data_IF_189009591715
#
_entry.id   IF_189009591715
#
_cell.length_a   1.000
_cell.length_b   1.000
_cell.length_c   1.000
_cell.angle_alpha   90.00
_cell.angle_beta   90.00
_cell.angle_gamma   90.00
#
_symmetry.space_group_name_H-M   'P 1'
#
loop_
_entity.id
_entity.type
_entity.pdbx_description
1 polymer ?
#
# COMPACT_ATOMS: atom_id res chain seq x y z
N UNK A 1 -16.94 -9.55 12.99
CA UNK A 1 -16.38 -9.40 11.29
C UNK A 1 -16.17 -7.79 11.20
N UNK A 2 -14.96 -7.73 10.50
CA UNK A 2 -15.12 -6.37 10.24
C UNK A 2 -15.54 -5.83 8.67
N UNK A 3 -16.19 -4.45 9.09
CA UNK A 3 -17.05 -3.65 8.48
C UNK A 3 -16.38 -3.09 7.72
N UNK A 4 -17.18 -2.38 6.56
CA UNK A 4 -16.56 -1.45 5.20
C UNK A 4 -17.04 -0.23 6.20
N UNK A 5 -15.74 0.16 6.80
CA UNK A 5 -15.90 1.94 7.05
C UNK A 5 -15.36 2.78 5.93
N UNK A 6 -15.17 2.39 4.89
CA UNK A 6 -14.75 3.17 4.02
C UNK A 6 -16.07 3.93 2.77
N UNK A 7 -16.77 2.53 2.86
CA UNK A 7 -17.76 3.03 1.87
C UNK A 7 -17.70 3.26 -0.02
N UNK A 8 -16.43 2.52 -0.09
CA UNK A 8 -15.82 3.13 -1.43
C UNK A 8 -15.52 4.93 -1.04
N UNK A 9 -15.54 5.73 0.04
CA UNK A 9 -14.88 7.15 0.20
C UNK A 9 -13.16 6.67 0.38
N UNK A 10 -12.28 6.97 -0.38
CA UNK A 10 -10.80 6.99 -0.70
C UNK A 10 -9.92 8.10 -0.65
N UNK A 11 -11.54 8.95 -0.02
CA UNK A 11 -10.36 10.29 0.52
C UNK A 11 -10.36 10.71 1.81
N UNK A 12 -8.93 11.24 1.70
CA UNK A 12 -8.42 11.78 3.08
C UNK A 12 -8.62 12.86 2.99
N UNK A 13 -8.56 13.91 4.26
CA UNK A 13 -8.31 14.80 4.45
C UNK A 13 -7.14 15.59 5.00
N UNK A 14 -6.44 14.83 6.11
CA UNK A 14 -4.98 14.70 6.36
C UNK A 14 -4.20 13.14 6.17
N UNK A 15 -3.12 12.91 6.21
CA UNK A 15 -2.02 12.14 6.16
C UNK A 15 -2.21 11.16 7.58
N UNK A 16 -2.06 9.88 6.73
CA UNK A 16 -1.94 8.76 7.52
C UNK A 16 -3.31 8.27 8.95
N UNK A 17 -4.00 9.34 7.89
CA UNK A 17 -6.11 8.92 8.69
C UNK A 17 -6.81 7.71 8.27
N UNK A 18 -6.43 7.61 6.91
CA UNK A 18 -6.56 6.56 6.05
C UNK A 18 -6.54 5.66 5.31
N UNK A 19 -6.03 4.29 4.89
CA UNK A 19 -4.59 3.44 3.91
C UNK A 19 -5.81 2.37 3.49
N UNK A 20 -5.59 1.96 2.35
CA UNK A 20 -5.45 1.11 1.42
C UNK A 20 -4.84 0.30 1.26
N UNK A 21 -4.42 -0.97 1.58
CA UNK A 21 -3.76 -2.26 1.49
C UNK A 21 -4.39 -3.16 0.51
N UNK A 22 -3.12 -4.20 0.26
CA UNK A 22 -3.06 -4.81 -1.37
C UNK A 22 -2.03 -5.88 -1.59
N UNK A 23 -2.57 -6.72 -2.26
CA UNK A 23 -0.97 -7.64 -2.74
C UNK A 23 -1.49 -7.69 -4.29
N UNK A 24 0.02 -7.97 -5.02
CA UNK A 24 0.00 -7.97 -6.13
C UNK A 24 1.10 -9.77 -6.65
N UNK A 25 1.28 -10.25 -7.51
CA UNK A 25 2.24 -10.40 -7.91
C UNK A 25 2.89 -10.34 -9.38
N UNK A 26 4.13 -10.96 -9.51
CA UNK A 26 4.86 -10.70 -10.60
C UNK A 26 5.89 -12.02 -10.83
N UNK A 27 5.29 -12.66 -11.74
CA UNK A 27 6.03 -13.86 -12.39
C UNK A 27 7.65 -13.28 -12.50
N UNK A 28 8.24 -14.51 -12.12
CA UNK A 28 10.14 -14.82 -12.29
C UNK A 28 10.06 -15.78 -12.55
N UNK A 29 11.85 -15.91 -13.15
CA UNK A 29 12.35 -17.22 -14.39
C UNK A 29 12.52 -18.21 -12.23
N UNK A 30 12.57 -17.94 -11.53
CA UNK A 30 13.12 -18.82 -10.37
C UNK A 30 11.61 -18.73 -9.04
N UNK A 31 10.60 -18.16 -10.11
CA UNK A 31 9.09 -18.21 -9.34
C UNK A 31 7.86 -17.38 -9.42
N UNK A 32 7.70 -16.69 -8.02
CA UNK A 32 6.83 -15.84 -8.19
C UNK A 32 7.50 -15.14 -7.34
N UNK A 33 7.14 -13.23 -7.25
CA UNK A 33 7.54 -12.27 -6.71
C UNK A 33 5.85 -12.10 -6.00
N UNK A 34 5.86 -11.92 -4.69
CA UNK A 34 5.13 -11.38 -3.62
C UNK A 34 4.94 -10.30 -3.15
N UNK A 35 3.80 -9.22 -3.20
CA UNK A 35 4.18 -8.16 -3.30
C UNK A 35 3.28 -7.37 -2.17
N UNK A 36 3.15 -6.72 -1.05
CA UNK A 36 2.32 -6.55 -0.09
C UNK A 36 2.46 -5.09 0.12
N UNK A 37 1.65 -4.07 -0.16
CA UNK A 37 2.04 -2.31 0.37
C UNK A 37 0.75 -1.64 1.01
N UNK A 38 1.15 -0.65 1.43
CA UNK A 38 0.41 0.23 2.17
C UNK A 38 0.15 1.54 1.57
N UNK A 39 -0.53 2.05 1.14
CA UNK A 39 -0.90 3.01 0.72
C UNK A 39 -1.58 3.91 1.48
N UNK A 40 -1.52 5.61 1.69
CA UNK A 40 -1.81 6.76 2.26
C UNK A 40 -2.76 7.06 1.30
N UNK A 41 -4.54 7.11 1.68
CA UNK A 41 -5.14 8.09 1.46
C UNK A 41 -5.19 9.50 1.01
N UNK A 42 -4.70 9.92 1.35
CA UNK A 42 -4.44 11.33 1.20
C UNK A 42 -3.50 11.84 0.15
N UNK A 43 -2.31 10.85 0.10
CA UNK A 43 -0.92 11.46 -1.12
C UNK A 43 -0.97 10.44 -2.05
N UNK A 44 -1.32 9.32 -1.71
CA UNK A 44 -1.15 8.00 -2.58
C UNK A 44 0.25 7.57 -2.61
N UNK A 45 1.05 8.02 -1.43
CA UNK A 45 2.56 7.75 -0.65
C UNK A 45 2.21 6.28 0.08
N UNK A 46 3.58 5.60 -0.67
CA UNK A 46 3.82 4.12 -0.31
C UNK A 46 4.45 4.27 1.52
N UNK A 47 3.64 3.71 2.07
CA UNK A 47 3.70 3.93 3.82
C UNK A 47 4.54 2.92 3.89
N UNK A 48 4.39 1.23 3.77
CA UNK A 48 4.92 -0.05 3.95
C UNK A 48 4.55 -0.75 2.38
N UNK A 49 5.45 -1.30 2.40
CA UNK A 49 6.34 -2.35 1.56
C UNK A 49 7.10 -3.56 2.06
N UNK A 50 5.97 -4.73 1.69
CA UNK A 50 7.36 -6.29 2.00
C UNK A 50 6.99 -7.03 0.51
N UNK A 51 8.17 -7.76 0.38
CA UNK A 51 8.13 -8.80 -0.77
C UNK A 51 8.63 -10.04 -0.30
N UNK A 52 8.15 -11.46 -0.51
CA UNK A 52 8.03 -12.79 -0.42
C UNK A 52 8.06 -13.66 -1.59
N UNK A 53 8.59 -14.36 -1.57
CA UNK A 53 8.36 -15.47 -2.58
C UNK A 53 7.55 -16.69 -2.38
N UNK A 54 6.84 -16.20 -1.13
CA UNK A 54 5.56 -16.64 -0.46
C UNK A 54 4.42 -16.17 -0.19
N UNK A 55 3.24 -16.18 -0.69
CA UNK A 55 1.93 -15.60 -0.65
C UNK A 55 1.30 -15.91 0.81
N UNK A 56 1.62 -15.61 1.95
CA UNK A 56 1.13 -15.81 3.38
C UNK A 56 0.94 -14.77 4.27
N UNK A 57 0.35 -14.49 5.28
CA UNK A 57 -0.44 -13.96 6.14
C UNK A 57 0.50 -13.18 6.63
N UNK A 58 1.83 -13.43 6.73
CA UNK A 58 3.06 -13.14 7.30
C UNK A 58 3.92 -12.13 6.76
N UNK A 59 3.11 -11.94 5.36
CA UNK A 59 3.94 -10.94 4.10
C UNK A 59 3.14 -9.45 4.42
N UNK A 60 1.65 -10.06 4.85
CA UNK A 60 0.93 -8.77 5.03
C UNK A 60 1.26 -8.10 6.64
N UNK A 61 1.59 -8.75 7.66
CA UNK A 61 2.23 -8.08 8.83
C UNK A 61 3.28 -8.02 8.72
N UNK A 62 4.22 -8.19 7.98
CA UNK A 62 5.96 -7.47 7.30
C UNK A 62 5.52 -6.11 6.95
N UNK A 63 5.11 -6.10 6.24
CA UNK A 63 4.30 -4.90 5.13
C UNK A 63 3.84 -3.59 6.22
N UNK A 64 2.85 -4.68 7.16
CA UNK A 64 2.56 -3.31 8.37
C UNK A 64 3.61 -2.92 9.43
N UNK A 65 4.56 -3.84 9.73
CA UNK A 65 5.57 -3.74 10.72
C UNK A 65 6.64 -2.29 10.12
N UNK A 66 6.67 -2.77 8.67
CA UNK A 66 7.59 -1.67 8.28
C UNK A 66 7.13 -0.71 7.85
N UNK A 67 5.50 -0.22 8.14
CA UNK A 67 4.74 0.80 7.97
C UNK A 67 4.76 1.30 9.81
N UNK A 68 4.46 0.77 10.10
CA UNK A 68 4.56 1.67 11.81
C UNK A 68 5.78 1.44 12.63
N UNK A 69 6.72 1.23 11.90
CA UNK A 69 8.46 1.43 12.31
C UNK A 69 8.84 2.99 11.36
N UNK A 70 8.33 3.44 10.01
CA UNK A 70 8.33 4.57 10.07
C UNK A 70 7.77 5.10 10.03
N UNK A 71 5.85 5.24 10.80
CA UNK A 71 5.06 5.88 10.76
C UNK A 71 4.45 5.01 11.63
N UNK A 72 4.79 5.47 12.77
CA UNK A 72 3.98 5.38 14.42
C UNK A 72 2.77 5.84 14.47
N UNK A 73 2.19 7.24 14.05
CA UNK A 73 1.16 7.55 13.49
C UNK A 73 0.57 7.22 13.19
N UNK A 74 0.44 5.88 12.45
CA UNK A 74 -0.69 5.27 11.84
C UNK A 74 -1.50 4.67 12.79
N UNK A 75 -1.30 4.65 14.04
CA UNK A 75 -2.59 4.09 15.25
C UNK A 75 -3.82 5.28 15.21
N UNK A 76 -4.64 4.22 15.04
CA UNK A 76 -5.82 4.98 15.11
C UNK A 76 -6.27 4.94 13.75
N UNK A 77 -5.47 5.00 12.82
CA UNK A 77 -5.93 5.31 11.07
C UNK A 77 -6.85 4.08 10.73
N UNK A 78 -7.56 4.28 9.56
CA UNK A 78 -8.27 3.24 9.25
C UNK A 78 -7.91 2.64 8.34
N UNK A 79 -7.24 1.20 8.03
CA UNK A 79 -6.85 0.09 7.11
C UNK A 79 -7.82 -0.25 6.33
N UNK A 80 -8.19 -0.12 5.13
CA UNK A 80 -8.56 -1.23 4.26
C UNK A 80 -8.13 -2.23 3.46
N UNK A 81 -8.91 -3.44 3.28
CA UNK A 81 -8.46 -4.38 2.55
C UNK A 81 -9.47 -4.90 1.52
N UNK A 82 -9.32 -6.06 0.64
CA UNK A 82 -10.32 -7.22 0.19
C UNK A 82 -10.70 -8.16 1.37
N UNK A 83 -11.09 -9.11 1.33
CA UNK A 83 -11.10 -10.29 2.29
C UNK A 83 -10.26 -11.44 1.95
N UNK A 84 -9.11 -11.16 1.47
CA UNK A 84 -8.53 -12.43 1.14
C UNK A 84 -7.58 -13.08 2.39
N UNK A 85 -7.50 -14.55 2.17
CA UNK A 85 -7.25 -15.42 3.35
C UNK A 85 -6.13 -14.34 4.48
N UNK A 86 -5.26 -13.55 3.98
CA UNK A 86 -4.03 -13.04 4.30
C UNK A 86 -4.50 -12.62 5.52
N UNK A 87 -5.59 -11.21 5.01
CA UNK A 87 -5.85 -10.21 5.71
C UNK A 87 -7.39 -10.56 7.16
N UNK A 88 -7.82 -11.80 6.57
CA UNK A 88 -8.66 -12.82 7.62
C UNK A 88 -7.59 -13.74 8.63
N UNK A 89 -6.87 -13.66 8.52
CA UNK A 89 -5.99 -14.57 9.27
C UNK A 89 -5.85 -13.61 10.42
N UNK A 90 -5.63 -14.81 11.51
CA UNK A 90 -5.76 -14.33 12.64
C UNK A 90 -4.39 -13.73 13.18
N UNK A 91 -3.30 -14.30 12.70
CA UNK A 91 -2.05 -13.34 12.90
C UNK A 91 -2.02 -11.82 12.58
N UNK A 92 -2.74 -11.87 11.29
CA UNK A 92 -2.82 -10.10 10.90
C UNK A 92 -4.03 -9.53 11.34
N UNK A 93 -4.76 -10.21 12.08
CA UNK A 93 -6.14 -8.73 12.91
C UNK A 93 -5.28 -8.72 13.88
N UNK A 94 -4.72 -10.02 14.72
CA UNK A 94 -3.89 -9.81 16.07
C UNK A 94 -2.70 -8.43 16.09
N UNK A 95 -2.00 -8.36 14.68
CA UNK A 95 -0.83 -7.28 14.64
C UNK A 95 -2.03 -6.09 14.34
N UNK A 96 -2.90 -5.95 13.55
CA UNK A 96 -3.71 -4.88 13.47
C UNK A 96 -4.22 -4.16 15.06
N UNK A 97 -4.63 -5.47 15.84
CA UNK A 97 -5.22 -4.81 17.42
C UNK A 97 -3.93 -4.11 17.98
N UNK A 98 -2.69 -5.25 17.72
CA UNK A 98 -1.83 -4.52 18.70
C UNK A 98 -0.97 -3.23 18.17
N UNK A 99 -1.02 -2.79 17.37
CA UNK A 99 -0.65 -1.72 16.07
C UNK A 99 -1.85 -0.32 16.42
N UNK A 100 -3.26 -0.73 17.23
CA UNK A 100 -4.33 -0.13 17.04
C UNK A 100 -4.68 1.11 16.39
N UNK A 101 -4.56 -0.30 14.92
CA UNK A 101 -5.34 0.61 13.39
C UNK A 101 -6.85 0.02 13.11
N UNK A 102 -7.24 0.03 12.83
CA UNK A 102 -9.41 -0.02 12.52
C UNK A 102 -9.22 -0.52 11.19
N UNK A 103 -8.98 -1.91 11.74
CA UNK A 103 -9.71 -2.51 10.65
C UNK A 103 -10.41 -2.47 9.31
N UNK A 104 -10.64 -2.11 8.33
CA UNK A 104 -12.00 -2.67 7.23
C UNK A 104 -11.69 -3.25 6.44
N UNK A 105 -13.11 -3.77 5.50
CA UNK A 105 -12.92 -4.53 4.75
C UNK A 105 -14.13 -4.34 3.60
N UNK A 106 -13.59 -5.15 2.54
CA UNK A 106 -14.79 -4.80 1.45
C UNK A 106 -16.34 -5.67 2.11
N UNK A 107 -17.41 -5.06 1.60
CA UNK A 107 -18.86 -5.66 1.93
C UNK A 107 -18.47 -7.08 1.43
N UNK A 108 -19.42 -8.06 2.37
CA UNK A 108 -19.51 -9.79 2.19
C UNK A 108 -20.02 -9.33 1.00
N UNK A 109 -19.61 -10.68 -0.23
CA UNK A 109 -20.27 -10.45 -1.57
C UNK A 109 -20.08 -9.02 -2.35
N UNK A 110 -19.41 -8.36 -1.91
CA UNK A 110 -19.07 -7.25 -2.68
C UNK A 110 -18.19 -7.66 -3.51
N UNK A 111 -18.00 -6.19 -4.50
CA UNK A 111 -17.53 -6.62 -5.84
C UNK A 111 -15.64 -6.27 -5.66
N UNK A 112 -15.00 -6.89 -6.59
CA UNK A 112 -13.55 -6.64 -6.42
C UNK A 112 -13.53 -4.99 -6.87
N UNK A 113 -14.04 -4.52 -7.11
CA UNK A 113 -14.15 -2.82 -7.43
C UNK A 113 -13.90 -1.90 -5.54
N UNK A 114 -14.55 -2.93 -4.77
CA UNK A 114 -14.21 -2.19 -3.60
C UNK A 114 -12.55 -1.53 -2.49
N UNK A 115 -11.81 -2.58 -3.57
CA UNK A 115 -10.11 -1.86 -3.31
C UNK A 115 -9.83 -1.68 -4.61
N UNK A 116 -10.58 -0.55 -5.62
CA UNK A 116 -10.28 -0.55 -6.76
C UNK A 116 -9.03 0.66 -6.75
N UNK A 117 -8.76 1.53 -5.53
CA UNK A 117 -7.55 2.80 -5.33
C UNK A 117 -6.29 1.60 -5.77
N UNK A 118 -6.30 0.46 -4.96
CA UNK A 118 -4.99 -0.22 -4.81
C UNK A 118 -4.97 -0.48 -5.88
N UNK A 119 -5.83 -1.70 -6.36
CA UNK A 119 -5.53 -2.23 -7.95
C UNK A 119 -5.03 -1.16 -9.11
N UNK A 120 -5.90 -0.28 -9.09
CA UNK A 120 -4.81 0.79 -9.73
C UNK A 120 -3.40 1.60 -9.61
N UNK A 121 -2.64 1.52 -8.18
CA UNK A 121 -2.15 1.05 -8.09
C UNK A 121 -1.23 0.71 -8.21
N UNK A 122 -0.95 -0.78 -8.60
CA UNK A 122 -0.33 -2.09 -8.74
C UNK A 122 -0.72 -2.23 -10.29
N UNK A 123 -1.70 -1.44 -11.25
CA UNK A 123 -1.71 -1.22 -12.58
C UNK A 123 -0.44 -0.27 -12.98
N UNK A 124 -0.47 0.43 -12.43
CA UNK A 124 0.65 1.56 -12.88
C UNK A 124 1.44 0.95 -12.55
N UNK A 125 2.10 0.67 -11.67
CA UNK A 125 3.71 0.18 -11.22
C UNK A 125 3.45 -0.60 -12.25
N UNK A 126 2.95 -1.75 -12.53
CA UNK A 126 3.40 -2.79 -13.73
C UNK A 126 3.71 -2.07 -14.71
N UNK A 127 2.70 -1.35 -15.18
CA UNK A 127 2.40 -0.35 -16.84
C UNK A 127 4.19 0.50 -16.49
N UNK A 128 4.41 1.10 -15.72
CA UNK A 128 5.49 2.19 -15.96
C UNK A 128 6.87 1.32 -15.27
N UNK A 129 6.88 0.63 -14.46
CA UNK A 129 8.27 0.25 -14.56
C UNK A 129 8.52 -1.33 -15.20
N UNK A 130 7.13 -2.34 -15.76
CA UNK A 130 7.66 -3.17 -16.14
C UNK A 130 7.22 -3.56 -17.61
N UNK A 131 6.11 -3.16 -18.12
CA UNK A 131 5.70 -3.68 -19.79
C UNK A 131 6.65 -2.52 -20.44
N UNK A 132 6.70 -3.67 -20.78
CA UNK A 132 7.85 -2.83 -22.17
C UNK A 132 9.02 -2.32 -21.98
N UNK A 133 9.73 -3.02 -20.77
CA UNK A 133 10.68 -2.57 -20.54
C UNK A 133 11.84 -4.16 -20.23
N UNK A 134 11.06 -4.85 -18.94
CA UNK A 134 11.64 -5.91 -18.61
C UNK A 134 10.67 -7.06 -19.20
N UNK A 135 11.35 -8.20 -19.33
CA UNK A 135 10.93 -9.41 -19.24
C UNK A 135 11.04 -10.22 -17.91
N UNK A 136 10.18 -10.25 -17.24
CA UNK A 136 10.32 -10.68 -15.74
C UNK A 136 10.53 -12.01 -15.73
N UNK A 137 9.86 -12.95 -16.82
CA UNK A 137 10.30 -14.47 -17.04
C UNK A 137 12.13 -14.44 -17.18
N UNK A 138 12.41 -13.88 -17.23
CA UNK A 138 13.96 -13.58 -17.21
C UNK A 138 14.98 -13.50 -16.17
N UNK A 139 14.39 -12.59 -15.74
CA UNK A 139 14.27 -11.95 -13.97
C UNK A 139 14.19 -13.07 -12.84
N UNK A 140 15.15 -12.91 -11.94
CA UNK A 140 15.13 -13.79 -10.55
C UNK A 140 14.12 -12.24 -9.48
N UNK A 141 13.67 -13.47 -8.45
CA UNK A 141 12.75 -12.90 -7.45
C UNK A 141 13.59 -11.85 -7.06
N UNK A 142 15.25 -11.90 -7.17
CA UNK A 142 15.75 -10.85 -6.08
C UNK A 142 16.10 -9.56 -6.94
N UNK A 143 16.10 -9.60 -8.19
CA UNK A 143 16.36 -8.98 -8.96
C UNK A 143 14.98 -8.00 -9.22
N UNK A 144 13.77 -8.54 -9.21
CA UNK A 144 13.00 -7.48 -9.02
C UNK A 144 12.46 -7.10 -8.05
N UNK A 145 12.71 -7.53 -7.18
CA UNK A 145 12.55 -6.34 -5.62
C UNK A 145 13.38 -5.57 -5.58
N UNK A 146 14.74 -5.45 -5.92
CA UNK A 146 15.52 -4.49 -6.11
C UNK A 146 14.75 -3.30 -7.01
N UNK A 147 13.73 -3.53 -8.23
CA UNK A 147 13.51 -2.47 -8.74
C UNK A 147 12.13 -1.94 -8.90
N UNK A 148 11.49 -2.99 -7.75
CA UNK A 148 10.19 -2.52 -7.20
C UNK A 148 10.23 -2.15 -6.10
N UNK A 149 11.37 -1.80 -5.10
CA UNK A 149 11.60 -1.20 -3.91
C UNK A 149 12.17 0.10 -4.50
N UNK A 150 12.81 0.26 -5.24
CA UNK A 150 13.49 1.77 -6.00
C UNK A 150 12.07 2.12 -6.66
N UNK A 151 11.25 1.61 -7.11
CA UNK A 151 10.32 2.18 -7.98
C UNK A 151 9.14 2.47 -7.04
N UNK A 152 8.71 1.92 -5.62
CA UNK A 152 7.87 2.86 -4.61
C UNK A 152 8.15 3.57 -3.84
N UNK A 153 9.86 2.95 -3.08
CA UNK A 153 10.21 4.08 -2.25
C UNK A 153 10.74 5.02 -2.41
N UNK A 154 11.62 5.13 -4.17
CA UNK A 154 12.49 5.71 -4.35
C UNK A 154 11.48 7.15 -5.31
N UNK A 155 11.34 6.52 -6.45
CA UNK A 155 10.60 7.33 -7.38
C UNK A 155 9.38 7.39 -7.18
N UNK A 156 8.32 6.82 -6.88
CA UNK A 156 6.94 6.36 -6.38
C UNK A 156 6.74 8.19 -5.71
N UNK A 157 7.50 7.76 -4.49
CA UNK A 157 7.05 8.38 -3.20
C UNK A 157 8.01 9.99 -3.68
N UNK A 158 8.98 10.04 -3.76
CA UNK A 158 9.22 11.14 -4.04
C UNK A 158 9.72 11.82 -5.48
N UNK A 159 9.16 11.36 -6.20
CA UNK A 159 9.62 12.06 -8.05
C UNK A 159 8.18 11.96 -8.75
N UNK A 160 7.41 10.56 -8.73
CA UNK A 160 6.42 10.54 -9.64
C UNK A 160 5.08 11.48 -9.20
N UNK A 161 5.27 12.19 -10.64
CA UNK A 161 4.11 13.64 -10.48
C UNK A 161 2.80 12.61 -10.86
N UNK A 162 1.90 13.35 -9.53
CA UNK A 162 0.67 12.66 -9.23
C UNK A 162 -0.70 13.52 -9.56
N UNK A 163 -1.41 13.75 -10.47
CA UNK A 163 -2.65 14.40 -11.07
C UNK A 163 -3.69 14.49 -9.59
N UNK A 164 -3.62 13.71 -8.67
CA UNK A 164 -4.82 13.69 -7.44
C UNK A 164 -3.58 14.72 -6.74
N UNK A 165 -2.55 14.47 -6.66
CA UNK A 165 -1.85 15.76 -5.87
C UNK A 165 -1.69 17.29 -6.08
N UNK A 166 -2.27 17.04 -7.06
CA UNK A 166 -2.15 18.51 -8.30
C UNK A 166 -0.71 18.85 -8.85
N UNK A 167 -0.20 17.72 -9.62
CA UNK A 167 1.05 17.45 -10.35
C UNK A 167 2.35 17.16 -8.72
N UNK A 168 1.97 17.37 -7.94
CA UNK A 168 2.64 16.93 -6.47
C UNK A 168 3.49 15.03 -6.74
N UNK A 169 4.62 14.79 -6.13
CA UNK A 169 4.82 13.66 -5.73
C UNK A 169 4.48 13.50 -4.10
N UNK A 170 4.04 12.27 -3.82
CA UNK A 170 3.40 11.99 -2.42
C UNK A 170 4.12 12.74 -1.59
N UNK A 171 5.08 12.03 -0.74
CA UNK A 171 6.22 13.20 -0.17
C UNK A 171 6.31 14.73 -0.48
N UNK A 172 6.01 15.30 -1.34
CA UNK A 172 6.08 15.98 -1.40
C UNK A 172 4.65 17.23 -1.26
N UNK A 173 3.86 16.37 -1.46
CA UNK A 173 2.13 17.12 -0.99
C UNK A 173 2.03 17.02 1.02
N UNK A 174 2.51 15.66 1.40
CA UNK A 174 2.20 15.46 2.49
C UNK A 174 3.40 16.76 3.36
N UNK A 175 4.78 16.86 3.15
CA UNK A 175 5.70 17.82 3.55
C UNK A 175 4.73 18.92 3.74
N UNK A 176 4.03 19.53 2.67
CA UNK A 176 4.04 21.08 2.92
C UNK A 176 2.36 21.12 3.82
N UNK A 177 1.65 19.56 3.84
CA UNK A 177 0.51 19.43 4.90
C UNK A 177 1.11 19.95 6.42
N UNK A 178 2.25 19.48 6.84
CA UNK A 178 3.05 19.16 7.74
C UNK A 178 3.67 21.03 8.00
N UNK A 179 3.97 21.52 7.29
CA UNK A 179 4.50 22.91 6.88
C UNK A 179 3.10 23.91 6.97
N UNK A 180 2.25 23.85 6.45
CA UNK A 180 1.03 24.63 6.99
C UNK A 180 0.40 24.97 8.39
N UNK A 181 0.55 23.26 8.91
CA UNK A 181 0.24 23.59 9.70
C UNK A 181 1.00 24.31 11.30
N UNK A 182 2.86 23.47 10.87
CA UNK A 182 3.81 24.63 12.08
C UNK A 182 3.40 26.53 11.50
N UNK A 183 3.28 26.49 10.43
CA UNK A 183 2.63 28.33 10.34
C UNK A 183 1.67 28.61 10.65
N UNK A 184 0.60 27.55 11.11
CA UNK A 184 -0.65 28.01 11.89
C UNK A 184 -0.43 28.24 13.86
N UNK A 185 0.72 27.47 14.33
CA UNK A 185 0.47 27.54 15.49
C UNK A 185 1.98 28.75 15.73
#
# INVERSE_FOLDING_TARGET
MSEDLLHRDFHADTPLSKCVTGMTEIPACDGKLYISALFDCYDAGVLGLSMDTNMRASLCVQMLDNAMISYPMLRGAILHSDRGSQYTSQLYREAIQIDGIRQSMNSAGGRCHDNARCESMWARMKSELLYGRYDTKKMTTEELKVLVWRYFMSYWNNRRICSSNGGLPPMVKRRQFYDSIAASS
#
